data_IF_066016742850
#
_entry.id   IF_066016742850
#
_cell.length_a   1.000
_cell.length_b   1.000
_cell.length_c   1.000
_cell.angle_alpha   90.00
_cell.angle_beta   90.00
_cell.angle_gamma   90.00
#
_symmetry.space_group_name_H-M   'P 1'
#
loop_
_entity.id
_entity.type
_entity.pdbx_description
1 polymer ?
#
# COMPACT_ATOMS: atom_id res chain seq x y z
N UNK A 1 -24.96 8.10 9.86
CA UNK A 1 -23.14 7.43 10.04
C UNK A 1 -22.47 8.82 8.82
N UNK A 2 -21.58 8.75 9.89
CA UNK A 2 -20.62 10.21 8.96
C UNK A 2 -19.45 8.47 8.10
N UNK A 3 -18.93 8.72 6.98
CA UNK A 3 -17.70 7.89 6.64
C UNK A 3 -16.42 8.66 6.59
N UNK A 4 -15.64 7.66 7.05
CA UNK A 4 -14.15 8.39 7.14
C UNK A 4 -13.36 7.23 6.45
N UNK A 5 -11.90 7.84 6.04
CA UNK A 5 -10.99 6.76 5.06
C UNK A 5 -9.97 7.07 5.88
N UNK A 6 -9.04 6.78 5.56
CA UNK A 6 -7.78 6.54 6.84
C UNK A 6 -6.74 5.29 5.93
N UNK A 7 -5.41 6.12 6.09
CA UNK A 7 -4.18 5.21 5.62
C UNK A 7 -3.09 5.76 6.52
N UNK A 8 -2.71 3.93 7.58
CA UNK A 8 -1.88 4.21 8.62
C UNK A 8 -0.70 3.21 8.22
N UNK A 9 0.60 3.47 8.86
CA UNK A 9 1.31 2.31 9.02
C UNK A 9 1.58 2.14 10.04
N UNK A 10 1.40 0.76 10.21
CA UNK A 10 1.36 -0.11 11.76
C UNK A 10 2.41 -1.04 11.64
N UNK A 11 2.23 -1.46 12.85
CA UNK A 11 3.24 -2.66 13.33
C UNK A 11 2.77 -3.60 13.80
N UNK A 12 2.47 -5.36 13.68
CA UNK A 12 2.19 -6.02 13.89
C UNK A 12 2.77 -7.47 14.38
N UNK A 13 2.20 -8.37 14.85
CA UNK A 13 2.55 -9.51 15.47
C UNK A 13 1.47 -10.11 16.06
N UNK A 14 1.49 -11.84 15.67
CA UNK A 14 0.92 -12.92 15.93
C UNK A 14 0.59 -13.12 17.49
N UNK A 15 -0.91 -12.67 18.02
CA UNK A 15 -0.80 -13.00 19.69
C UNK A 15 -2.62 -13.80 19.13
N UNK A 16 -3.09 -14.32 20.13
CA UNK A 16 -4.47 -14.53 20.28
C UNK A 16 -4.92 -14.15 21.39
N UNK A 17 -6.43 -13.70 21.18
CA UNK A 17 -6.95 -12.87 21.99
C UNK A 17 -7.22 -13.00 23.25
N UNK A 18 -6.85 -14.10 23.89
CA UNK A 18 -6.29 -14.65 25.23
C UNK A 18 -5.04 -14.29 25.71
N UNK A 19 -3.98 -14.21 24.98
CA UNK A 19 -2.57 -13.31 25.03
C UNK A 19 -2.44 -12.04 25.40
N UNK A 20 -3.62 -11.53 24.41
CA UNK A 20 -3.68 -10.13 24.07
C UNK A 20 -4.26 -9.48 25.37
N UNK A 21 -5.72 -10.31 26.08
CA UNK A 21 -6.19 -10.05 27.36
C UNK A 21 -4.93 -10.03 28.19
N UNK A 22 -4.53 -11.46 28.40
CA UNK A 22 -3.36 -11.27 30.03
C UNK A 22 -2.33 -10.27 29.62
N UNK A 23 -1.57 -9.90 28.90
CA UNK A 23 -1.05 -8.93 28.29
C UNK A 23 -1.11 -7.56 28.94
N UNK A 24 -2.56 -6.84 28.70
CA UNK A 24 -3.32 -5.98 29.05
C UNK A 24 -4.21 -6.17 30.96
N UNK A 25 -3.99 -7.29 31.19
CA UNK A 25 -4.78 -7.52 32.64
C UNK A 25 -5.92 -7.65 32.60
N UNK A 26 -6.64 -7.73 31.45
CA UNK A 26 -7.97 -7.98 31.17
C UNK A 26 -8.94 -9.54 31.57
N UNK A 27 -9.66 -9.50 32.01
CA UNK A 27 -10.54 -10.43 32.45
C UNK A 27 -11.24 -10.41 30.89
N UNK A 28 -10.72 -11.55 30.32
CA UNK A 28 -11.72 -12.65 29.19
C UNK A 28 -12.88 -13.11 29.16
N UNK A 29 -14.19 -12.29 28.52
CA UNK A 29 -15.74 -12.11 28.57
C UNK A 29 -15.77 -13.27 28.11
N UNK A 30 -17.01 -13.95 28.68
CA UNK A 30 -17.35 -15.28 28.99
C UNK A 30 -17.95 -15.92 26.97
N UNK A 31 -18.57 -14.54 26.59
CA UNK A 31 -18.45 -14.90 25.28
C UNK A 31 -17.84 -14.73 24.55
N UNK A 32 -16.27 -14.51 24.46
CA UNK A 32 -15.05 -14.63 23.71
C UNK A 32 -14.33 -15.70 23.87
N UNK A 33 -13.81 -16.53 22.27
CA UNK A 33 -12.84 -17.78 23.04
C UNK A 33 -11.36 -16.87 22.84
N UNK A 34 -10.75 -17.04 24.07
CA UNK A 34 -9.30 -17.15 24.04
C UNK A 34 -8.17 -17.65 23.13
N UNK A 35 -8.62 -18.78 22.05
CA UNK A 35 -7.96 -19.33 21.24
C UNK A 35 -7.76 -18.44 20.07
N UNK A 36 -8.78 -17.66 20.23
CA UNK A 36 -8.77 -16.79 18.36
C UNK A 36 -7.91 -16.00 17.84
N UNK A 37 -7.70 -16.60 16.41
CA UNK A 37 -6.01 -16.17 16.19
C UNK A 37 -6.41 -14.56 16.14
N UNK A 38 -5.32 -13.49 15.77
CA UNK A 38 -5.22 -12.43 15.47
C UNK A 38 -3.77 -11.90 15.62
N UNK A 39 -3.87 -10.45 15.97
CA UNK A 39 -2.45 -9.63 16.06
C UNK A 39 -2.84 -8.76 17.00
N UNK A 40 -1.21 -8.52 17.67
CA UNK A 40 -1.33 -7.23 18.79
C UNK A 40 -0.83 -6.38 17.41
N UNK A 41 -1.34 -5.02 17.35
CA UNK A 41 -1.27 -4.15 16.38
C UNK A 41 -0.68 -2.98 17.32
N UNK A 42 0.44 -2.66 17.09
CA UNK A 42 0.84 -1.07 17.36
C UNK A 42 0.87 0.27 16.68
N UNK A 43 0.53 0.83 16.70
CA UNK A 43 0.50 2.33 16.21
C UNK A 43 1.54 2.91 16.53
N UNK A 44 1.90 4.49 15.46
CA UNK A 44 3.01 5.40 15.93
C UNK A 44 2.82 6.15 16.80
N UNK A 45 2.12 6.15 17.82
CA UNK A 45 1.49 6.94 18.94
C UNK A 45 2.08 6.03 20.18
N UNK A 46 2.46 4.72 19.76
CA UNK A 46 2.37 3.61 21.07
C UNK A 46 0.94 3.64 21.78
N UNK A 47 0.40 3.50 20.98
CA UNK A 47 -1.46 2.96 21.02
C UNK A 47 -1.37 1.67 20.69
N UNK A 48 -1.45 0.47 21.04
CA UNK A 48 -1.86 -1.00 20.89
C UNK A 48 -3.14 -1.10 21.47
N UNK A 49 -3.83 -2.04 20.16
CA UNK A 49 -4.54 -2.97 19.90
C UNK A 49 -4.76 -4.18 19.50
N UNK A 50 -5.65 -5.12 19.59
CA UNK A 50 -5.78 -6.25 18.88
C UNK A 50 -6.59 -6.34 17.80
N UNK A 51 -6.58 -7.26 16.88
CA UNK A 51 -6.81 -7.14 15.43
C UNK A 51 -7.43 -8.53 15.32
N UNK A 52 -9.02 -9.46 15.08
CA UNK A 52 -8.85 -10.24 14.45
C UNK A 52 -8.34 -10.86 12.90
N UNK A 53 -7.77 -11.83 13.40
CA UNK A 53 -6.83 -12.84 11.91
C UNK A 53 -7.51 -12.53 10.55
N UNK A 54 -8.63 -12.41 10.32
CA UNK A 54 -9.47 -12.49 9.55
C UNK A 54 -9.01 -10.93 8.81
N UNK A 55 -10.26 -9.99 9.60
CA UNK A 55 -10.23 -8.43 9.42
C UNK A 55 -9.35 -7.59 9.04
N UNK A 56 -7.79 -8.49 9.90
CA UNK A 56 -6.47 -7.98 9.85
C UNK A 56 -5.59 -8.31 8.26
N UNK A 57 -5.57 -9.68 8.57
CA UNK A 57 -5.15 -10.09 6.47
C UNK A 57 -5.84 -9.88 5.57
N UNK A 58 -7.19 -9.50 6.10
CA UNK A 58 -8.02 -8.30 4.29
C UNK A 58 -7.75 -7.04 4.47
N UNK A 59 -7.35 -6.39 5.26
CA UNK A 59 -7.28 -5.00 5.15
C UNK A 59 -5.64 -4.65 5.38
N UNK A 60 -4.61 -5.25 5.75
CA UNK A 60 -3.37 -4.64 5.68
C UNK A 60 -2.42 -5.42 5.08
N UNK A 61 -1.38 -5.25 4.41
CA UNK A 61 -0.22 -5.37 3.81
C UNK A 61 1.00 -5.60 4.30
N UNK A 62 1.96 -6.34 3.86
CA UNK A 62 3.18 -6.33 4.62
C UNK A 62 3.86 -5.45 3.90
N UNK A 63 4.08 -4.68 4.87
CA UNK A 63 5.10 -3.19 3.80
C UNK A 63 6.38 -3.48 3.09
N UNK A 64 6.11 -2.76 1.87
CA UNK A 64 7.37 -3.21 1.04
C UNK A 64 7.43 -1.45 0.58
N UNK A 65 8.68 -1.10 0.18
CA UNK A 65 8.78 0.30 0.37
C UNK A 65 8.80 0.89 -1.27
N UNK A 66 8.64 -0.10 -2.19
CA UNK A 66 8.20 0.16 -3.77
C UNK A 66 6.37 -0.64 -4.12
N UNK A 67 6.28 -0.76 -3.10
CA UNK A 67 5.09 -0.90 -3.26
C UNK A 67 4.11 -0.57 -3.50
N UNK A 68 3.35 -0.75 -4.49
CA UNK A 68 1.98 0.54 -5.03
C UNK A 68 1.08 0.90 -3.79
N UNK A 69 0.71 0.28 -2.74
CA UNK A 69 -0.20 0.56 -1.93
C UNK A 69 0.53 1.48 -0.84
N UNK A 70 1.99 1.54 -0.81
CA UNK A 70 2.56 1.77 0.25
C UNK A 70 2.16 3.49 0.05
N UNK A 71 2.61 4.27 -1.37
CA UNK A 71 2.46 5.34 -1.47
C UNK A 71 1.12 6.15 -1.00
N UNK A 72 -0.07 5.38 -0.78
CA UNK A 72 -1.31 6.04 0.11
C UNK A 72 -0.83 6.76 1.38
N UNK A 73 0.13 6.37 2.27
CA UNK A 73 0.88 7.12 3.19
C UNK A 73 0.89 8.60 2.46
N UNK A 74 1.85 9.35 1.54
CA UNK A 74 1.92 10.30 1.15
C UNK A 74 0.71 11.33 0.50
N UNK A 75 0.01 10.11 -0.39
CA UNK A 75 -1.48 10.76 -0.62
C UNK A 75 -2.07 11.20 0.58
N UNK A 76 -2.19 10.67 1.53
CA UNK A 76 -2.83 11.66 2.35
C UNK A 76 -2.40 12.65 3.53
N UNK A 77 -0.90 12.76 2.94
CA UNK A 77 -0.55 14.41 4.02
C UNK A 77 -0.65 15.76 3.69
N UNK A 78 -1.03 16.47 4.89
CA UNK A 78 -0.83 17.38 4.50
C UNK A 78 -0.20 18.54 3.61
N UNK A 79 0.80 18.09 3.69
CA UNK A 79 2.05 18.86 2.91
C UNK A 79 1.58 18.30 0.82
N UNK A 80 1.40 19.19 0.02
CA UNK A 80 1.65 19.02 -0.81
C UNK A 80 2.80 18.40 -1.65
N UNK A 81 3.63 18.75 -1.17
CA UNK A 81 5.35 18.29 -1.47
C UNK A 81 4.95 16.34 -1.23
N UNK A 82 4.63 15.96 -0.12
CA UNK A 82 4.44 14.56 -0.12
C UNK A 82 3.26 13.84 -0.96
N UNK A 83 2.37 14.88 -1.13
CA UNK A 83 1.49 14.07 -2.10
C UNK A 83 2.23 14.36 -3.64
N UNK A 84 2.80 15.05 -4.00
CA UNK A 84 3.57 15.46 -5.42
C UNK A 84 4.75 13.89 -5.81
N UNK A 85 5.08 13.48 -4.69
CA UNK A 85 6.44 12.23 -4.04
C UNK A 85 5.40 10.99 -4.62
N UNK A 86 4.31 11.37 -3.57
CA UNK A 86 3.48 10.02 -4.19
C UNK A 86 3.01 9.67 -5.16
N UNK A 87 2.33 11.11 -5.70
CA UNK A 87 2.23 10.95 -7.38
C UNK A 87 2.99 10.31 -8.65
N UNK A 88 4.52 10.42 -7.85
CA UNK A 88 5.23 10.40 -8.88
C UNK A 88 6.16 8.92 -8.59
N UNK A 89 6.20 8.55 -7.32
CA UNK A 89 6.26 6.97 -6.77
C UNK A 89 5.17 6.10 -7.65
N UNK A 90 4.24 6.11 -7.50
CA UNK A 90 2.92 5.95 -8.22
C UNK A 90 3.08 5.46 -9.66
N UNK A 91 3.49 6.39 -10.19
CA UNK A 91 3.52 6.63 -11.74
C UNK A 91 4.50 5.58 -12.25
N UNK A 92 5.78 5.72 -11.95
CA UNK A 92 7.11 5.30 -11.73
C UNK A 92 7.03 3.57 -11.60
N UNK A 93 6.46 3.29 -10.38
CA UNK A 93 6.11 1.46 -9.73
C UNK A 93 4.77 1.22 -11.10
N UNK A 94 3.83 2.19 -11.49
CA UNK A 94 3.19 1.42 -12.49
C UNK A 94 3.83 1.70 -14.20
N UNK A 95 4.71 2.24 -14.32
CA UNK A 95 5.29 2.17 -15.19
C UNK A 95 6.30 0.77 -15.68
N UNK A 96 6.83 0.98 -14.43
CA UNK A 96 7.70 -0.08 -14.37
C UNK A 96 7.03 -1.63 -14.62
N UNK A 97 5.83 -1.67 -13.34
CA UNK A 97 5.20 -2.97 -14.10
C UNK A 97 4.40 -3.16 -15.50
N UNK A 98 4.12 -1.68 -15.71
CA UNK A 98 3.97 -2.38 -17.53
C UNK A 98 4.71 -2.61 -18.24
N UNK A 99 5.94 -2.17 -17.81
CA UNK A 99 7.34 -1.80 -19.09
C UNK A 99 7.49 -3.65 -18.88
N UNK A 100 7.69 -4.51 -17.77
CA UNK A 100 7.54 -5.73 -17.39
C UNK A 100 6.83 -6.66 -18.16
N UNK A 101 5.95 -6.49 -18.01
CA UNK A 101 4.22 -7.24 -18.57
C UNK A 101 4.48 -6.97 -19.91
N UNK A 102 4.86 -5.94 -20.83
CA UNK A 102 5.22 -5.71 -22.61
C UNK A 102 6.19 -6.64 -22.78
N UNK A 103 6.89 -6.74 -21.63
CA UNK A 103 8.84 -7.32 -21.92
C UNK A 103 8.50 -8.94 -22.34
N UNK A 104 7.63 -9.67 -21.46
CA UNK A 104 7.33 -10.88 -21.15
C UNK A 104 6.15 -11.16 -21.93
N UNK A 105 5.75 -9.91 -23.06
CA UNK A 105 4.51 -10.23 -23.67
C UNK A 105 5.66 -10.37 -25.21
N UNK A 106 6.37 -9.76 -25.07
CA UNK A 106 7.18 -9.68 -26.23
C UNK A 106 7.97 -10.77 -26.45
N UNK A 107 8.56 -11.83 -24.80
CA UNK A 107 9.13 -13.06 -25.20
C UNK A 107 8.56 -14.05 -25.20
N UNK A 108 6.92 -13.80 -25.34
CA UNK A 108 6.07 -14.73 -25.48
C UNK A 108 5.78 -15.48 -24.13
N UNK A 109 6.24 -14.95 -22.69
CA UNK A 109 6.39 -15.65 -21.44
C UNK A 109 5.18 -15.35 -20.71
N UNK A 110 4.49 -14.53 -21.20
CA UNK A 110 2.61 -14.22 -20.57
C UNK A 110 1.90 -14.77 -20.38
N UNK A 111 1.64 -15.29 -18.79
CA UNK A 111 0.38 -16.31 -18.22
C UNK A 111 -0.84 -16.03 -19.19
N UNK A 112 -1.13 -14.89 -19.78
CA UNK A 112 -2.62 -14.63 -19.92
C UNK A 112 -2.26 -14.04 -21.44
N UNK A 113 -3.60 -13.68 -22.47
CA UNK A 113 -3.24 -13.21 -23.12
C UNK A 113 -4.15 -11.94 -23.54
N UNK A 114 -3.34 -10.49 -23.29
CA UNK A 114 -4.06 -9.47 -23.43
C UNK A 114 -5.19 -9.06 -24.33
N UNK A 115 -6.36 -8.27 -24.08
CA UNK A 115 -7.14 -8.16 -24.92
C UNK A 115 -7.45 -6.79 -25.66
N UNK A 116 -6.15 -5.57 -25.27
CA UNK A 116 -6.09 -4.76 -26.08
C UNK A 116 -4.81 -4.96 -26.78
N UNK A 117 -5.24 -4.56 -27.93
CA UNK A 117 -3.67 -4.42 -29.00
C UNK A 117 -2.51 -3.77 -28.59
N UNK A 118 -1.38 -4.69 -28.83
CA UNK A 118 -0.07 -4.18 -28.58
C UNK A 118 0.05 -2.74 -28.52
N UNK A 119 -0.24 -1.96 -29.64
CA UNK A 119 -0.18 -0.28 -29.69
C UNK A 119 -1.02 0.33 -28.80
N UNK A 120 -1.87 0.13 -27.93
CA UNK A 120 -2.51 0.31 -26.95
C UNK A 120 -1.46 0.73 -25.31
N UNK A 121 -0.86 -0.76 -25.54
CA UNK A 121 0.42 -0.61 -24.12
C UNK A 121 1.51 0.18 -24.21
N UNK A 122 1.53 0.43 -25.80
CA UNK A 122 2.96 1.27 -26.11
C UNK A 122 2.62 2.33 -25.65
N UNK A 123 1.34 3.15 -26.21
CA UNK A 123 0.69 4.46 -26.07
C UNK A 123 1.01 4.95 -24.58
N UNK A 124 0.03 3.81 -23.82
CA UNK A 124 -0.09 3.97 -22.31
C UNK A 124 2.04 4.00 -22.22
N UNK A 125 2.78 3.11 -22.10
CA UNK A 125 3.88 3.34 -21.80
C UNK A 125 4.17 4.91 -22.33
N UNK A 126 4.47 5.14 -23.49
CA UNK A 126 5.02 6.49 -24.06
C UNK A 126 4.35 7.86 -23.18
N UNK A 127 3.05 7.32 -22.58
CA UNK A 127 2.17 8.79 -22.00
C UNK A 127 2.95 8.63 -20.84
N UNK A 128 3.24 7.43 -19.72
CA UNK A 128 3.46 7.28 -19.11
C UNK A 128 4.75 7.87 -18.30
N UNK A 129 5.81 7.74 -19.49
CA UNK A 129 7.14 8.99 -19.55
C UNK A 129 7.09 9.60 -19.88
N UNK A 130 6.24 10.32 -20.55
CA UNK A 130 6.36 11.75 -20.88
C UNK A 130 5.47 12.37 -19.72
N UNK A 131 4.65 11.78 -18.80
CA UNK A 131 4.20 12.36 -17.43
C UNK A 131 5.26 12.15 -16.38
N UNK A 132 6.54 11.32 -16.27
CA UNK A 132 7.39 11.16 -15.09
C UNK A 132 8.02 12.34 -15.32
N UNK A 133 8.27 12.59 -16.66
CA UNK A 133 9.57 13.84 -17.05
C UNK A 133 8.62 15.02 -16.87
N UNK A 134 7.48 15.44 -16.62
CA UNK A 134 6.59 16.27 -16.28
C UNK A 134 7.03 16.64 -14.80
N UNK A 135 6.86 15.32 -14.07
CA UNK A 135 7.06 15.52 -12.56
C UNK A 135 8.24 15.92 -12.12
N UNK A 136 9.40 15.64 -13.18
CA UNK A 136 10.77 15.33 -12.48
C UNK A 136 11.30 16.87 -12.78
N UNK A 137 10.97 17.44 -14.30
CA UNK A 137 11.38 18.85 -14.50
C UNK A 137 10.28 19.95 -13.37
N UNK A 138 9.00 19.81 -13.02
CA UNK A 138 8.08 20.21 -11.83
C UNK A 138 8.93 20.23 -10.48
N UNK A 139 9.76 18.63 -9.95
CA UNK A 139 10.06 18.47 -8.87
C UNK A 139 11.50 19.83 -8.84
N UNK A 140 12.62 19.93 -10.01
CA UNK A 140 13.00 21.02 -9.66
C UNK A 140 12.88 22.38 -9.46
N UNK A 141 11.62 23.02 -10.22
CA UNK A 141 11.48 24.17 -10.47
C UNK A 141 10.62 24.59 -9.43
N UNK A 142 10.07 23.63 -8.45
CA UNK A 142 9.16 23.45 -6.92
C UNK A 142 10.23 23.15 -5.93
N UNK A 143 11.45 22.87 -5.92
CA UNK A 143 11.74 22.46 -5.20
C UNK A 143 11.63 21.47 -4.35
N UNK A 144 11.48 19.96 -4.81
CA UNK A 144 10.95 19.29 -4.45
C UNK A 144 11.68 17.63 -4.58
N UNK A 145 12.06 17.13 -3.60
CA UNK A 145 13.04 16.00 -3.73
C UNK A 145 12.38 14.56 -4.11
N UNK A 146 12.26 13.92 -5.33
CA UNK A 146 11.64 12.76 -5.65
C UNK A 146 12.79 11.35 -5.26
#
# INVERSE_FOLDING_TARGET
MKKYVGVKLIEAKPMTRGDYNNYRGWTIPKDEDPKDEGYLVKYSNDYESWSPKNPFDESYREYDANALPQTALGMISRDYKERFKAEYEQLVIRYNGLNRMIENWDRGCLSFKPTCPRSTYDLQLKTMRDYIAVLEARAVMENVEL
#
